data_IF_820588846713
#
_entry.id   IF_820588846713
#
_cell.length_a   1.000
_cell.length_b   1.000
_cell.length_c   1.000
_cell.angle_alpha   90.00
_cell.angle_beta   90.00
_cell.angle_gamma   90.00
#
_symmetry.space_group_name_H-M   'P 1'
#
loop_
_entity.id
_entity.type
_entity.pdbx_description
1 polymer ?
#
# COMPACT_ATOMS: atom_id res chain seq x y z
N UNK A 1 29.98 -1.80 23.33
CA UNK A 1 28.42 -0.64 23.33
C UNK A 1 27.68 -0.81 21.67
N UNK A 2 26.64 -1.65 21.68
CA UNK A 2 25.88 -2.75 20.92
C UNK A 2 24.27 -1.49 20.53
N UNK A 3 24.98 -1.32 19.37
CA UNK A 3 23.36 -0.58 18.81
C UNK A 3 22.24 -1.98 18.07
N UNK A 4 21.73 -2.23 18.85
CA UNK A 4 20.70 -2.85 18.09
C UNK A 4 19.68 -1.96 16.89
N UNK A 5 19.81 -2.52 15.64
CA UNK A 5 18.53 -1.74 14.63
C UNK A 5 17.33 -2.32 15.59
N UNK A 6 16.57 -1.21 15.89
CA UNK A 6 15.21 -1.06 16.20
C UNK A 6 14.25 -2.18 14.86
N UNK A 7 13.97 -3.07 15.28
CA UNK A 7 12.70 -3.62 14.15
C UNK A 7 11.90 -2.49 14.58
N UNK A 8 11.55 -1.65 13.11
CA UNK A 8 10.70 -1.22 12.59
C UNK A 8 9.70 -2.01 12.28
N UNK A 9 8.39 -2.38 13.31
CA UNK A 9 7.40 -2.98 13.53
C UNK A 9 6.88 -3.02 11.98
N UNK A 10 7.24 -3.70 10.78
CA UNK A 10 6.82 -4.26 9.41
C UNK A 10 5.45 -4.63 10.22
N UNK A 11 4.40 -3.76 10.38
CA UNK A 11 2.82 -4.48 10.20
C UNK A 11 2.59 -4.34 8.80
N UNK A 12 2.49 -5.64 8.32
CA UNK A 12 2.01 -6.32 7.29
C UNK A 12 0.64 -6.50 7.04
N UNK A 13 0.07 -5.97 7.09
CA UNK A 13 -1.32 -5.43 6.53
C UNK A 13 -1.48 -6.57 5.57
N UNK A 14 -1.87 -7.82 5.57
CA UNK A 14 -2.14 -8.76 4.57
C UNK A 14 -2.82 -8.58 3.62
N UNK A 15 -2.25 -8.02 2.33
CA UNK A 15 -2.45 -7.03 1.41
C UNK A 15 -3.62 -7.23 0.76
N UNK A 16 -4.56 -6.73 1.06
CA UNK A 16 -5.73 -5.84 0.07
C UNK A 16 -5.41 -5.74 -1.63
N UNK A 17 -4.62 -6.43 -2.38
CA UNK A 17 -3.74 -6.03 -3.08
C UNK A 17 -4.67 -5.35 -4.10
N UNK A 18 -4.58 -4.13 -5.07
CA UNK A 18 -4.96 -3.28 -5.82
C UNK A 18 -6.33 -4.05 -6.88
N UNK A 19 -7.42 -3.98 -6.99
CA UNK A 19 -8.12 -5.32 -7.78
C UNK A 19 -7.88 -4.49 -9.25
N UNK A 20 -7.41 -3.77 -9.93
CA UNK A 20 -7.08 -3.09 -11.00
C UNK A 20 -5.75 -3.26 -11.92
N UNK A 21 -4.75 -3.52 -10.96
CA UNK A 21 -3.47 -4.41 -11.19
C UNK A 21 -2.62 -5.04 -10.27
N UNK A 22 -3.32 -5.67 -9.31
CA UNK A 22 -2.28 -6.50 -8.68
C UNK A 22 -1.44 -6.24 -7.66
N UNK A 23 -1.21 -4.93 -7.67
CA UNK A 23 0.18 -3.93 -6.95
C UNK A 23 -0.38 -4.47 -5.33
N UNK A 24 0.44 -4.82 -4.71
CA UNK A 24 0.34 -4.41 -2.98
C UNK A 24 -0.32 -3.21 -3.00
N UNK A 25 -1.18 -3.24 -1.61
CA UNK A 25 -1.69 -2.07 -1.29
C UNK A 25 -0.75 -1.29 -0.43
N UNK A 26 0.20 -2.08 0.05
CA UNK A 26 1.18 -1.27 1.52
C UNK A 26 2.57 -1.31 0.24
N UNK A 27 2.61 -1.62 -0.45
CA UNK A 27 3.74 -1.64 -1.61
C UNK A 27 4.09 -0.62 -2.11
N UNK A 28 5.37 0.30 -2.60
CA UNK A 28 5.49 0.85 -3.57
C UNK A 28 4.88 0.11 -5.26
N UNK A 29 4.28 1.16 -5.81
CA UNK A 29 4.04 2.76 -5.96
C UNK A 29 3.06 3.50 -5.55
N UNK A 30 2.36 2.88 -4.17
CA UNK A 30 1.07 3.57 -3.78
C UNK A 30 2.37 5.11 -3.10
N UNK A 31 1.74 5.66 -4.09
CA UNK A 31 1.93 7.46 -3.15
C UNK A 31 0.86 8.25 -2.18
N UNK A 32 1.74 8.77 -1.16
CA UNK A 32 0.28 9.27 -0.49
C UNK A 32 -0.08 10.73 -1.07
N UNK A 33 -1.19 11.11 -1.55
CA UNK A 33 -1.62 11.95 -2.07
C UNK A 33 -2.19 12.93 -0.72
N UNK A 34 -2.68 12.86 -0.01
CA UNK A 34 -3.25 14.11 1.11
C UNK A 34 -3.57 13.19 2.38
N UNK A 35 -3.00 13.78 3.53
CA UNK A 35 -3.21 13.00 5.01
C UNK A 35 -4.19 14.14 5.85
N UNK A 36 -5.15 13.83 6.02
CA UNK A 36 -6.23 14.53 7.12
C UNK A 36 -5.87 13.61 8.42
N UNK A 37 -5.95 14.66 9.74
CA UNK A 37 -5.63 14.17 10.92
C UNK A 37 -6.84 14.85 11.34
N UNK A 38 -7.35 13.99 12.59
CA UNK A 38 -8.73 14.55 13.17
C UNK A 38 -8.59 13.68 14.79
N UNK A 39 -9.39 14.16 15.94
CA UNK A 39 -9.48 13.71 17.30
C UNK A 39 -9.25 11.97 17.40
N UNK A 40 -10.67 11.74 16.17
CA UNK A 40 -10.68 10.56 16.20
C UNK A 40 -9.56 9.35 15.47
N UNK A 41 -8.31 9.98 14.86
CA UNK A 41 -7.34 9.10 13.74
C UNK A 41 -7.44 9.44 12.90
N UNK A 42 -6.94 9.46 11.79
CA UNK A 42 -6.50 10.05 10.69
C UNK A 42 -7.15 9.04 8.90
N UNK A 43 -7.08 10.33 8.09
CA UNK A 43 -8.02 9.44 6.48
C UNK A 43 -6.80 9.83 5.69
N UNK A 44 -6.11 8.86 5.35
CA UNK A 44 -5.14 8.68 4.35
C UNK A 44 -5.53 8.55 2.84
N UNK A 45 -5.20 9.74 2.23
CA UNK A 45 -5.76 9.20 0.20
C UNK A 45 -4.03 8.59 -0.43
N UNK A 46 -4.11 7.78 -0.92
CA UNK A 46 -3.48 6.81 -1.95
C UNK A 46 -3.49 6.99 -2.97
N UNK A 47 -2.67 6.97 -3.90
CA UNK A 47 -2.80 6.73 -5.39
C UNK A 47 -1.91 6.05 -5.88
N UNK A 48 -2.52 4.57 -6.24
CA UNK A 48 -1.68 3.26 -7.11
C UNK A 48 -1.54 3.98 -8.11
N UNK A 49 0.27 2.92 -8.90
CA UNK A 49 0.60 3.06 -10.40
C UNK A 49 -0.11 3.25 -11.44
N UNK A 50 -1.43 2.22 -11.28
CA UNK A 50 -2.38 2.66 -12.26
C UNK A 50 -3.16 3.28 -12.09
N UNK A 51 -3.14 4.74 -10.89
CA UNK A 51 -3.87 5.84 -11.19
C UNK A 51 -4.97 5.01 -10.13
N UNK A 52 -5.37 4.54 -9.52
CA UNK A 52 -6.70 4.04 -8.51
C UNK A 52 -6.71 4.78 -7.44
N UNK A 53 -7.66 5.62 -6.92
CA UNK A 53 -7.35 5.95 -5.57
C UNK A 53 -7.91 5.60 -4.51
N UNK A 54 -7.08 5.49 -3.65
CA UNK A 54 -7.65 4.86 -2.16
C UNK A 54 -7.57 4.96 -1.27
N UNK A 55 -8.69 5.15 0.09
CA UNK A 55 -8.97 5.91 0.95
C UNK A 55 -9.13 5.13 2.14
N UNK A 56 -8.37 5.49 3.09
CA UNK A 56 -7.94 4.48 4.34
C UNK A 56 -8.19 5.56 5.68
N UNK A 57 -9.07 4.75 6.63
CA UNK A 57 -8.77 5.34 8.00
C UNK A 57 -7.80 4.75 8.95
N UNK A 58 -7.29 5.37 9.54
CA UNK A 58 -6.38 4.71 10.16
C UNK A 58 -6.84 4.99 11.94
N UNK A 59 -7.06 4.34 12.91
CA UNK A 59 -7.69 4.63 14.09
C UNK A 59 -7.16 3.47 15.07
N UNK A 60 -7.22 4.17 16.38
CA UNK A 60 -7.00 2.70 17.35
C UNK A 60 -7.09 1.46 17.05
N UNK A 61 -7.87 1.02 16.18
CA UNK A 61 -8.20 -0.22 15.76
C UNK A 61 -7.34 -0.96 14.18
N UNK A 62 -6.80 0.12 14.03
CA UNK A 62 -6.08 -0.15 13.17
C UNK A 62 -5.93 0.50 12.00
N UNK A 63 -5.79 0.15 10.22
CA UNK A 63 -6.09 0.75 8.90
C UNK A 63 -7.06 0.05 8.46
N UNK A 64 -7.93 0.88 7.79
CA UNK A 64 -8.64 0.11 7.08
C UNK A 64 -9.35 0.85 6.00
N UNK A 65 -9.54 0.30 4.55
CA UNK A 65 -9.82 0.59 3.55
C UNK A 65 -11.08 0.88 3.45
N UNK A 66 -11.72 2.33 3.28
CA UNK A 66 -12.99 2.79 3.22
C UNK A 66 -13.49 3.02 1.82
N UNK A 67 -12.60 3.25 1.11
CA UNK A 67 -13.24 4.11 -0.72
C UNK A 67 -12.27 3.92 -1.14
N UNK A 68 -12.48 3.21 -2.36
CA UNK A 68 -11.63 2.94 -3.74
C UNK A 68 -12.25 3.21 -4.88
N UNK A 69 -11.59 4.30 -5.92
CA UNK A 69 -12.02 4.26 -7.47
C UNK A 69 -11.41 3.46 -8.04
N UNK A 70 -12.51 3.30 -9.53
CA UNK A 70 -11.77 2.95 -10.75
C UNK A 70 -10.88 4.31 -11.01
N UNK A 71 -9.49 3.10 -11.68
CA UNK A 71 -8.53 4.23 -12.28
C UNK A 71 -9.05 4.67 -13.42
N UNK A 72 -8.26 5.49 -14.25
CA UNK A 72 -7.69 6.13 -15.19
C UNK A 72 -8.67 5.02 -16.46
N UNK A 73 -9.07 5.27 -17.80
CA UNK A 73 -9.41 4.35 -18.96
C UNK A 73 -8.30 4.27 -19.43
N UNK A 74 -7.11 5.74 -19.69
CA UNK A 74 -5.95 5.28 -20.47
C UNK A 74 -4.33 4.93 -19.72
N UNK A 75 -4.65 4.54 -18.43
CA UNK A 75 -3.26 4.07 -18.00
C UNK A 75 -3.91 2.40 -18.12
N UNK A 76 -2.92 1.72 -18.91
CA UNK A 76 -2.73 0.65 -19.20
C UNK A 76 -1.88 -0.04 -18.22
N UNK A 77 -2.50 -1.47 -17.65
CA UNK A 77 -2.70 -2.51 -16.40
C UNK A 77 -0.96 -2.32 -16.67
N UNK A 78 -0.23 -1.74 -15.66
CA UNK A 78 0.90 -2.04 -15.50
C UNK A 78 1.05 -3.51 -15.08
N UNK A 79 1.97 -4.13 -15.76
CA UNK A 79 2.16 -5.87 -15.53
C UNK A 79 3.15 -5.40 -14.72
N UNK A 80 2.24 -6.44 -13.35
CA UNK A 80 3.18 -6.34 -12.23
C UNK A 80 4.75 -7.54 -12.03
N UNK A 81 5.31 -6.41 -12.44
CA UNK A 81 6.78 -6.36 -12.97
C UNK A 81 7.61 -7.46 -11.80
N UNK A 82 7.75 -8.46 -11.33
CA UNK A 82 8.79 -9.04 -10.36
C UNK A 82 8.02 -9.25 -9.36
N UNK A 83 8.01 -10.63 -8.93
CA UNK A 83 7.75 -11.08 -7.38
C UNK A 83 9.02 -10.42 -6.65
N UNK A 84 8.02 -10.80 -5.60
CA UNK A 84 8.50 -10.43 -4.01
C UNK A 84 9.21 -11.63 -4.00
N UNK A 85 10.49 -11.66 -3.83
CA UNK A 85 11.39 -12.48 -4.05
C UNK A 85 11.14 -14.15 -3.32
N UNK A 86 10.89 -15.63 -3.67
CA UNK A 86 11.41 -16.43 -3.05
C UNK A 86 12.14 -16.68 -4.11
N UNK A 87 13.21 -17.62 -3.30
CA UNK A 87 14.50 -17.60 -3.82
C UNK A 87 14.28 -19.30 -4.95
N UNK A 88 15.65 -18.09 -6.19
CA UNK A 88 15.82 -19.87 -6.42
C UNK A 88 17.59 -19.74 -6.91
N UNK A 89 18.18 -20.47 -6.04
CA UNK A 89 19.22 -20.74 -5.88
C UNK A 89 19.74 -22.09 -6.83
N UNK A 90 20.33 -21.38 -7.52
CA UNK A 90 20.76 -23.39 -8.68
C UNK A 90 20.83 -22.35 -10.15
N UNK A 91 22.43 -23.01 -10.34
CA UNK A 91 23.36 -23.90 -10.35
C UNK A 91 25.00 -22.83 -10.50
#
# INVERSE_FOLDING_TARGET
>A
MTSTPGTTGATGSTGVICPYCGWPDDGEPFRLVSRHTTAAGRTVWTRCGCGSLQVRVVDDRGSRVVTRSRPPADVPPSRAGGACGVGGTGH
#
